data_IF_235391861907
#
_entry.id   IF_235391861907
#
_cell.length_a   1.000
_cell.length_b   1.000
_cell.length_c   1.000
_cell.angle_alpha   90.00
_cell.angle_beta   90.00
_cell.angle_gamma   90.00
#
_symmetry.space_group_name_H-M   'P 1'
#
loop_
_entity.id
_entity.type
_entity.pdbx_description
1 polymer ?
#
# COMPACT_ATOMS: atom_id res chain seq x y z
N UNK A 1 -10.07 2.59 6.19
CA UNK A 1 -11.11 1.45 5.64
C UNK A 1 -10.71 0.26 5.58
N UNK A 2 -9.01 -0.13 5.23
CA UNK A 2 -8.40 -1.01 5.55
C UNK A 2 -8.71 -2.24 6.27
N UNK A 3 -8.59 -2.12 7.43
CA UNK A 3 -8.34 -3.61 8.55
C UNK A 3 -9.98 -4.12 8.11
N UNK A 4 -11.45 -3.33 8.43
CA UNK A 4 -12.56 -3.72 7.76
C UNK A 4 -12.72 -4.69 6.51
N UNK A 5 -12.10 -3.89 5.40
CA UNK A 5 -11.76 -5.09 3.99
C UNK A 5 -11.19 -5.86 3.71
N UNK A 6 -9.94 -6.22 4.63
CA UNK A 6 -9.05 -7.02 4.83
C UNK A 6 -10.07 -8.71 5.72
N UNK A 7 -10.38 -8.17 6.85
CA UNK A 7 -11.35 -9.00 7.31
C UNK A 7 -12.64 -9.81 6.72
N UNK A 8 -13.57 -8.75 6.08
CA UNK A 8 -14.45 -9.06 5.68
C UNK A 8 -14.42 -9.28 3.90
N UNK A 9 -13.75 -8.98 3.40
CA UNK A 9 -14.12 -8.66 2.45
C UNK A 9 -12.08 -9.20 1.35
N UNK A 10 -11.70 -10.14 1.11
CA UNK A 10 -10.07 -10.13 1.16
C UNK A 10 -9.87 -10.00 -0.28
N UNK A 11 -11.06 -10.41 -1.20
CA UNK A 11 -10.30 -10.30 -3.08
C UNK A 11 -10.71 -8.52 -3.35
N UNK A 12 -11.61 -7.86 -2.28
CA UNK A 12 -11.56 -6.71 -2.63
C UNK A 12 -10.32 -5.96 -1.90
N UNK A 13 -9.88 -6.16 -1.03
CA UNK A 13 -8.65 -6.01 0.29
C UNK A 13 -7.77 -6.18 -0.80
N UNK A 14 -7.32 -7.57 -1.83
CA UNK A 14 -6.14 -7.75 -2.84
C UNK A 14 -6.57 -6.85 -3.99
N UNK A 15 -7.79 -5.99 -4.56
CA UNK A 15 -7.45 -5.16 -5.65
C UNK A 15 -7.48 -3.97 -5.04
N UNK A 16 -7.59 -3.73 -3.48
CA UNK A 16 -6.72 -2.39 -3.43
C UNK A 16 -5.77 -2.28 -3.44
N UNK A 17 -4.75 -3.35 -2.94
CA UNK A 17 -2.81 -3.93 -3.06
C UNK A 17 -2.62 -3.74 -4.41
N UNK A 18 -3.36 -4.25 -5.05
CA UNK A 18 -2.87 -4.52 -6.31
C UNK A 18 -3.25 -3.56 -6.89
N UNK A 19 -3.50 -2.15 -7.05
CA UNK A 19 -3.91 -0.97 -7.19
C UNK A 19 -2.26 -0.33 -6.87
N UNK A 20 -1.86 -0.37 -5.90
CA UNK A 20 -0.50 0.11 -5.26
C UNK A 20 0.54 -0.35 -6.28
N UNK A 21 0.57 -1.90 -6.29
CA UNK A 21 1.36 -2.14 -7.20
C UNK A 21 1.56 -1.91 -8.66
N UNK A 22 -0.09 -2.02 -9.09
CA UNK A 22 -0.13 -1.63 -10.57
C UNK A 22 0.05 -0.10 -10.62
N UNK A 23 0.67 0.95 -9.80
CA UNK A 23 0.75 1.87 -9.69
C UNK A 23 2.01 2.57 -9.24
N UNK A 24 2.92 1.42 -9.07
CA UNK A 24 4.56 1.83 -8.47
C UNK A 24 5.11 2.59 -9.26
N UNK A 25 5.18 3.18 -10.63
CA UNK A 25 6.30 3.88 -11.77
C UNK A 25 5.64 5.29 -11.05
N UNK A 26 4.01 5.56 -10.49
CA UNK A 26 4.18 7.14 -10.10
C UNK A 26 4.41 6.82 -9.18
N UNK A 27 4.79 6.39 -7.75
CA UNK A 27 5.55 6.11 -6.46
C UNK A 27 7.03 6.44 -6.90
N UNK A 28 7.60 5.71 -7.88
CA UNK A 28 8.97 6.06 -8.12
C UNK A 28 9.08 7.43 -8.61
N UNK A 29 8.07 7.82 -9.80
CA UNK A 29 8.42 9.34 -10.23
C UNK A 29 8.45 10.18 -8.84
N UNK A 30 7.26 10.12 -7.75
CA UNK A 30 7.67 10.33 -7.01
C UNK A 30 8.72 11.20 -6.16
N UNK A 31 8.98 9.59 -5.80
CA UNK A 31 10.56 9.92 -5.30
C UNK A 31 11.79 10.32 -6.07
N UNK A 32 11.73 9.86 -7.12
CA UNK A 32 12.84 10.43 -7.43
C UNK A 32 12.57 11.99 -7.93
N UNK A 33 11.96 12.60 -7.91
CA UNK A 33 11.31 13.73 -8.12
C UNK A 33 11.74 14.85 -7.13
N UNK A 34 11.56 14.27 -5.80
CA UNK A 34 12.16 14.65 -4.31
C UNK A 34 13.39 14.06 -3.91
N UNK A 35 14.28 13.76 -5.10
CA UNK A 35 15.95 12.91 -4.59
C UNK A 35 15.74 11.94 -3.73
N UNK A 36 14.93 11.10 -3.85
CA UNK A 36 14.58 9.72 -2.63
C UNK A 36 15.39 9.07 -3.20
N UNK A 37 15.45 7.45 -2.82
CA UNK A 37 15.90 6.28 -3.63
C UNK A 37 14.58 5.35 -3.49
N UNK A 38 14.42 4.20 -4.15
CA UNK A 38 13.09 3.49 -3.82
C UNK A 38 11.67 3.84 -4.47
N UNK A 39 10.98 3.96 -3.54
CA UNK A 39 9.53 4.41 -4.02
C UNK A 39 8.83 5.41 -2.92
N UNK A 40 8.22 6.23 -3.34
CA UNK A 40 7.27 7.13 -2.51
C UNK A 40 6.29 6.67 -2.65
N UNK A 41 4.85 6.59 -2.07
CA UNK A 41 3.47 6.63 -2.89
C UNK A 41 3.22 8.05 -2.31
N UNK A 42 2.38 8.56 -3.60
CA UNK A 42 1.54 9.68 -3.39
C UNK A 42 0.89 9.65 -2.24
N UNK A 43 0.84 11.24 -1.53
CA UNK A 43 -0.39 11.18 -0.72
C UNK A 43 -2.08 11.34 -1.16
N UNK A 44 -1.93 11.81 -2.36
CA UNK A 44 -3.30 11.80 -3.05
C UNK A 44 -2.85 10.88 -4.58
N UNK A 45 -3.46 9.84 -4.43
CA UNK A 45 -3.13 9.35 -5.75
C UNK A 45 -4.34 8.55 -6.69
N UNK A 46 -4.33 9.24 -8.09
CA UNK A 46 -5.49 9.16 -8.55
C UNK A 46 -5.18 7.55 -9.80
N UNK A 47 -5.96 7.95 -11.25
CA UNK A 47 -6.19 6.78 -12.36
C UNK A 47 -4.25 6.79 -12.33
N UNK A 48 -3.06 7.56 -12.68
CA UNK A 48 -1.88 7.16 -13.23
C UNK A 48 -1.07 6.81 -11.84
N UNK A 49 -1.56 7.13 -10.74
CA UNK A 49 -0.55 6.55 -9.28
C UNK A 49 0.22 8.13 -8.99
N UNK A 50 0.22 9.33 -9.99
CA UNK A 50 1.19 10.44 -9.53
C UNK A 50 0.62 10.81 -8.66
N UNK A 51 1.87 11.64 -7.67
CA UNK A 51 1.07 12.69 -6.65
C UNK A 51 0.31 13.54 -7.54
N UNK A 52 -1.10 13.87 -6.99
CA UNK A 52 -1.86 14.95 -7.47
C UNK A 52 -2.10 15.72 -6.01
N UNK A 53 -1.85 15.65 -5.15
CA UNK A 53 -2.42 16.38 -3.80
C UNK A 53 -1.53 17.91 -4.46
N UNK A 54 -2.15 18.80 -4.29
CA UNK A 54 -1.80 20.09 -4.57
C UNK A 54 -1.05 20.89 -3.45
N UNK A 55 -0.78 20.79 -2.57
CA UNK A 55 -0.10 21.33 -1.32
C UNK A 55 1.09 20.57 -1.17
N UNK A 56 2.09 21.01 -0.81
CA UNK A 56 3.10 20.33 -0.75
C UNK A 56 3.39 19.87 0.63
N UNK A 57 2.90 20.56 1.55
CA UNK A 57 2.93 20.36 2.75
C UNK A 57 2.56 19.05 3.21
N UNK A 58 1.73 18.85 2.45
CA UNK A 58 1.03 17.21 2.87
C UNK A 58 1.52 16.35 1.43
N UNK A 59 1.42 16.63 0.21
CA UNK A 59 3.01 15.43 -1.05
C UNK A 59 3.53 15.26 -0.56
N UNK A 60 4.73 16.22 -0.46
CA UNK A 60 5.99 16.19 -0.29
C UNK A 60 6.62 15.73 1.24
N UNK A 61 5.71 16.45 2.24
CA UNK A 61 6.25 15.90 3.30
C UNK A 61 5.69 15.17 4.46
N UNK A 62 4.45 14.40 3.88
CA UNK A 62 3.98 13.38 5.03
C UNK A 62 4.26 12.15 4.15
N UNK A 63 5.47 11.61 5.02
CA UNK A 63 5.85 10.34 4.23
C UNK A 63 5.11 9.11 4.82
N UNK A 64 4.65 9.25 5.91
CA UNK A 64 3.61 8.05 6.57
C UNK A 64 3.00 7.04 5.69
N UNK A 65 2.54 7.10 4.76
CA UNK A 65 1.82 6.46 3.62
C UNK A 65 2.30 5.99 2.82
N UNK A 66 4.28 5.20 3.06
CA UNK A 66 5.03 4.27 2.79
C UNK A 66 4.56 3.46 3.61
N UNK A 67 4.65 3.51 5.01
CA UNK A 67 4.76 2.84 6.46
C UNK A 67 3.19 2.10 6.39
N UNK A 68 1.93 3.14 5.98
CA UNK A 68 0.63 2.44 5.79
C UNK A 68 0.43 1.34 4.67
N UNK A 69 1.04 1.81 3.44
CA UNK A 69 1.22 0.65 2.77
C UNK A 69 1.38 -0.39 2.66
N UNK A 70 2.80 -0.45 3.37
CA UNK A 70 3.23 -1.25 3.69
C UNK A 70 2.71 -2.28 5.08
N UNK A 71 2.30 -1.57 6.36
CA UNK A 71 1.35 -2.45 7.08
C UNK A 71 -0.11 -2.94 6.50
N UNK A 72 -0.45 -2.58 5.39
CA UNK A 72 -1.86 -3.08 4.60
C UNK A 72 -1.41 -3.89 3.86
N UNK A 73 -0.03 -4.32 3.18
CA UNK A 73 0.20 -5.52 2.78
C UNK A 73 0.80 -6.77 3.91
N UNK A 74 1.42 -6.49 5.03
CA UNK A 74 1.51 -7.08 6.47
C UNK A 74 0.15 -7.82 6.67
N UNK A 75 -0.66 -6.90 6.89
CA UNK A 75 -1.87 -7.48 7.14
C UNK A 75 -2.59 -8.33 6.55
N UNK A 76 -3.01 -8.05 4.85
CA UNK A 76 -3.12 -8.91 4.22
C UNK A 76 -2.61 -10.30 4.01
N UNK A 77 -0.66 -10.37 3.57
CA UNK A 77 -0.23 -11.15 4.52
C UNK A 77 -0.91 -12.17 5.63
N UNK A 78 -1.19 -11.95 6.57
CA UNK A 78 -1.02 -12.31 7.84
C UNK A 78 -2.95 -12.87 7.73
N UNK A 79 -3.61 -12.34 7.40
CA UNK A 79 -4.90 -12.58 7.20
C UNK A 79 -5.22 -13.58 5.94
N UNK A 80 -4.53 -13.76 5.14
CA UNK A 80 -4.65 -14.83 3.59
C UNK A 80 -3.77 -15.98 3.83
N UNK A 81 -2.54 -15.67 4.79
CA UNK A 81 -1.90 -16.92 4.65
C UNK A 81 -2.42 -17.57 5.84
N UNK A 82 -3.23 -18.62 5.95
CA UNK A 82 -3.07 -20.26 7.03
C UNK A 82 -1.64 -20.81 7.07
N UNK A 83 -1.40 -20.21 8.56
CA UNK A 83 0.15 -20.80 8.90
C UNK A 83 -0.54 -22.28 8.76
N UNK A 84 0.21 -23.03 7.87
CA UNK A 84 0.14 -24.25 8.05
C UNK A 84 0.01 -24.93 9.68
N UNK A 85 -0.50 -25.27 10.54
CA UNK A 85 -0.61 -25.37 11.52
C UNK A 85 -0.64 -27.16 11.90
N UNK A 86 0.32 -27.56 11.60
CA UNK A 86 0.82 -28.24 12.98
C UNK A 86 -0.71 -28.91 13.51
N UNK A 87 -1.34 -29.83 13.19
CA UNK A 87 -1.91 -30.48 14.24
C UNK A 87 -2.31 -32.13 13.80
N UNK A 88 -0.79 -32.48 13.79
CA UNK A 88 -0.58 -34.12 13.86
C UNK A 88 -1.00 -34.30 15.19
N UNK A 89 -2.05 -34.93 15.54
CA UNK A 89 -2.67 -35.75 16.38
C UNK A 89 -3.85 -36.10 16.26
N UNK A 90 -3.40 -37.65 15.32
CA UNK A 90 -4.28 -38.58 15.82
C UNK A 90 -3.45 -39.98 16.37
#
# INVERSE_FOLDING_TARGET
>A
MYPSIGLFYPQLARAVLQYRVRTVDGAKDNAEKQGYKGLKFPWESAVSGREVCPEDIYGQQEIHINGDVTLAFQHYLYLTQVTPNTTSHR
#
